data_IF_046468249068
#
_entry.id   IF_046468249068
#
_cell.length_a   1.000
_cell.length_b   1.000
_cell.length_c   1.000
_cell.angle_alpha   90.00
_cell.angle_beta   90.00
_cell.angle_gamma   90.00
#
_symmetry.space_group_name_H-M   'P 1'
#
loop_
_entity.id
_entity.type
_entity.pdbx_description
1 polymer ?
#
# COMPACT_ATOMS: atom_id res chain seq x y z
N UNK A 1 -30.08 53.53 17.14
CA UNK A 1 -29.63 52.10 15.86
C UNK A 1 -28.43 52.31 15.80
N UNK A 2 -27.46 51.14 16.43
CA UNK A 2 -25.88 51.23 16.90
C UNK A 2 -26.12 49.46 16.11
N UNK A 3 -24.94 49.07 14.75
CA UNK A 3 -25.07 48.12 14.06
C UNK A 3 -24.01 47.25 15.23
N UNK A 4 -24.18 45.84 15.15
CA UNK A 4 -23.34 44.89 15.58
C UNK A 4 -22.76 44.22 14.38
N UNK A 5 -21.24 44.79 14.81
CA UNK A 5 -20.20 43.93 13.71
C UNK A 5 -20.03 42.77 13.94
N UNK A 6 -20.61 41.48 12.95
CA UNK A 6 -20.37 39.99 13.11
C UNK A 6 -18.79 39.84 13.13
N UNK A 7 -18.26 39.32 14.00
CA UNK A 7 -17.05 38.87 13.73
C UNK A 7 -17.12 37.40 13.14
N UNK A 8 -16.52 37.61 11.68
CA UNK A 8 -16.27 36.27 10.82
C UNK A 8 -15.32 35.56 11.37
N UNK A 9 -15.42 34.44 12.47
CA UNK A 9 -14.73 33.29 12.96
C UNK A 9 -14.35 32.35 11.57
N UNK A 10 -12.84 32.91 11.27
CA UNK A 10 -11.85 31.42 10.73
C UNK A 10 -12.31 30.69 11.24
N UNK A 11 -12.85 29.85 11.08
CA UNK A 11 -12.93 28.13 11.55
C UNK A 11 -11.67 27.62 10.65
N UNK A 12 -10.50 26.96 11.04
CA UNK A 12 -9.78 26.20 10.44
C UNK A 12 -10.38 25.21 9.70
N UNK A 13 -10.71 25.00 8.17
CA UNK A 13 -10.84 24.22 7.45
C UNK A 13 -10.11 22.58 8.16
N UNK A 14 -10.58 21.60 8.45
CA UNK A 14 -10.46 20.29 8.57
C UNK A 14 -9.21 19.83 7.71
N UNK A 15 -8.05 19.97 8.19
CA UNK A 15 -6.46 19.15 6.98
C UNK A 15 -6.88 18.25 7.11
N UNK A 16 -7.50 17.87 5.63
CA UNK A 16 -7.38 16.77 5.16
C UNK A 16 -6.15 15.77 5.34
N UNK A 17 -6.43 14.56 6.64
CA UNK A 17 -5.15 14.11 7.06
C UNK A 17 -5.53 12.75 5.65
N UNK A 18 -4.52 12.88 4.63
CA UNK A 18 -3.78 11.86 3.97
C UNK A 18 -3.06 10.86 4.88
N UNK A 19 -3.30 9.87 4.59
CA UNK A 19 -2.35 9.04 5.72
C UNK A 19 -1.30 7.82 4.54
N UNK A 20 0.32 8.22 4.19
CA UNK A 20 0.68 7.33 3.51
C UNK A 20 1.95 6.76 3.91
N UNK A 21 1.74 5.40 3.70
CA UNK A 21 2.74 4.59 4.11
C UNK A 21 3.10 4.11 2.93
N UNK A 22 4.74 4.20 2.96
CA UNK A 22 5.55 3.86 2.26
C UNK A 22 7.11 3.19 2.51
N UNK A 23 6.76 1.81 2.08
CA UNK A 23 7.54 0.99 2.88
C UNK A 23 9.08 -0.03 1.90
N UNK A 24 9.67 -0.64 1.93
CA UNK A 24 10.15 -1.84 1.42
C UNK A 24 9.86 -2.96 2.51
N UNK A 25 9.38 -3.86 1.79
CA UNK A 25 8.49 -5.13 2.55
C UNK A 25 9.85 -6.35 2.08
N UNK A 26 10.37 -7.22 3.06
CA UNK A 26 10.92 -8.43 2.54
C UNK A 26 9.94 -9.88 2.89
N UNK A 27 10.32 -10.55 1.93
CA UNK A 27 8.89 -11.57 3.00
C UNK A 27 9.34 -12.91 1.46
N UNK A 28 8.27 -13.99 2.19
CA UNK A 28 8.33 -14.94 1.15
C UNK A 28 6.69 -15.67 0.86
N UNK A 29 6.80 -16.00 -0.29
CA UNK A 29 5.53 -15.86 -1.27
C UNK A 29 4.80 -17.67 -0.32
N UNK A 30 3.98 -17.74 0.49
CA UNK A 30 3.13 -18.65 1.12
C UNK A 30 2.19 -19.19 0.04
N UNK A 31 1.62 -18.18 -0.23
CA UNK A 31 0.20 -19.41 -1.63
C UNK A 31 0.33 -18.33 -2.69
N UNK A 32 0.70 -19.33 -4.12
CA UNK A 32 0.29 -19.08 -5.43
C UNK A 32 -0.72 -19.59 -6.05
N UNK A 33 -1.93 -18.93 -5.90
CA UNK A 33 -3.13 -19.73 -6.28
C UNK A 33 -3.19 -20.70 -7.92
N UNK A 34 -3.53 -21.46 -8.21
CA UNK A 34 -3.55 -21.73 -9.48
C UNK A 34 -4.45 -21.45 -10.58
N UNK A 35 -4.02 -20.66 -11.60
CA UNK A 35 -4.97 -19.95 -12.05
C UNK A 35 -5.64 -20.56 -12.95
N UNK A 36 -7.13 -20.85 -12.79
CA UNK A 36 -8.19 -21.30 -13.78
C UNK A 36 -8.02 -19.76 -14.20
N UNK A 37 -7.91 -19.45 -15.21
CA UNK A 37 -8.15 -18.36 -15.76
C UNK A 37 -10.05 -17.96 -15.80
N UNK A 38 -10.60 -16.87 -14.84
CA UNK A 38 -11.90 -16.36 -15.35
C UNK A 38 -11.62 -15.76 -16.66
N UNK A 39 -12.44 -15.76 -17.36
CA UNK A 39 -12.93 -15.18 -19.28
C UNK A 39 -13.42 -13.94 -18.82
N UNK A 40 -13.35 -13.10 -17.33
CA UNK A 40 -13.85 -11.60 -17.59
C UNK A 40 -12.09 -10.36 -17.29
N UNK A 41 -12.89 -9.87 -18.10
CA UNK A 41 -11.50 -8.71 -18.53
C UNK A 41 -11.55 -7.60 -16.99
N UNK A 42 -12.65 -7.84 -16.39
CA UNK A 42 -12.94 -6.87 -14.97
C UNK A 42 -12.09 -7.45 -14.10
N UNK A 43 -11.84 -8.74 -14.02
CA UNK A 43 -11.57 -9.83 -13.06
C UNK A 43 -10.08 -9.60 -11.97
N UNK A 44 -10.52 -8.72 -11.12
CA UNK A 44 -8.52 -8.61 -10.45
C UNK A 44 -7.80 -9.18 -10.75
N UNK A 45 -6.40 -9.38 -11.45
CA UNK A 45 -5.49 -9.82 -11.68
C UNK A 45 -5.03 -10.95 -10.83
N UNK A 46 -4.74 -11.78 -10.83
CA UNK A 46 -4.61 -13.39 -9.60
C UNK A 46 -3.40 -12.33 -8.53
N UNK A 47 -3.93 -12.45 -7.21
CA UNK A 47 -3.22 -12.11 -6.34
C UNK A 47 -2.56 -12.92 -5.50
N UNK A 48 -1.12 -13.25 -4.81
CA UNK A 48 -0.28 -13.99 -4.15
C UNK A 48 -0.42 -13.93 -2.95
N UNK A 49 -0.20 -14.85 -1.81
CA UNK A 49 -0.24 -14.37 -0.46
C UNK A 49 1.51 -14.66 -0.14
N UNK A 50 1.56 -13.24 0.94
CA UNK A 50 3.27 -12.68 0.40
C UNK A 50 3.46 -12.71 2.30
N UNK A 51 3.91 -13.36 3.13
CA UNK A 51 4.43 -13.15 4.39
C UNK A 51 5.47 -12.60 4.31
N UNK A 52 5.13 -11.19 5.25
CA UNK A 52 6.48 -10.02 5.38
C UNK A 52 7.41 -10.75 6.53
N UNK A 53 8.93 -10.72 6.60
CA UNK A 53 9.64 -11.34 7.06
C UNK A 53 10.39 -10.05 7.42
N UNK A 54 10.25 -9.02 6.97
CA UNK A 54 11.31 -7.81 6.96
C UNK A 54 10.97 -6.32 6.56
N UNK A 55 10.68 -5.44 7.12
CA UNK A 55 10.11 -3.96 6.83
C UNK A 55 11.24 -2.44 7.30
N UNK A 56 11.35 -2.21 6.44
CA UNK A 56 11.87 -0.46 6.42
C UNK A 56 11.13 0.34 5.56
N UNK A 57 11.75 1.19 6.06
CA UNK A 57 11.73 2.35 5.08
C UNK A 57 12.34 2.39 3.94
N UNK A 58 12.03 3.09 2.64
CA UNK A 58 12.86 3.17 1.32
C UNK A 58 13.66 4.44 1.48
N UNK A 59 15.16 4.23 0.97
CA UNK A 59 15.89 5.05 1.21
C UNK A 59 16.17 6.64 0.73
N UNK A 60 15.07 6.64 -0.37
CA UNK A 60 15.33 7.93 -1.06
C UNK A 60 14.52 9.25 0.13
N UNK A 61 13.99 8.70 1.35
CA UNK A 61 13.40 10.11 1.79
C UNK A 61 11.83 10.27 0.89
N UNK A 62 11.62 9.54 0.62
CA UNK A 62 10.18 9.87 0.15
C UNK A 62 8.98 9.91 1.94
N UNK A 63 8.40 10.66 1.72
CA UNK A 63 7.04 10.77 2.34
C UNK A 63 6.60 9.69 3.46
N UNK A 64 6.85 9.19 4.66
CA UNK A 64 6.10 7.97 5.35
C UNK A 64 5.55 8.75 6.59
N UNK A 65 4.12 8.83 6.62
CA UNK A 65 3.29 8.69 7.80
C UNK A 65 3.32 7.79 8.33
N UNK A 66 3.47 6.73 7.77
CA UNK A 66 3.12 5.43 8.79
C UNK A 66 4.83 4.53 9.41
N UNK A 67 4.05 3.56 9.92
CA UNK A 67 4.83 2.77 10.87
C UNK A 67 5.48 1.28 9.94
N UNK A 68 6.63 1.46 9.27
CA UNK A 68 6.70 0.04 8.36
C UNK A 68 6.82 -1.58 9.39
N UNK A 69 6.86 -1.16 10.52
CA UNK A 69 6.96 -2.22 11.16
C UNK A 69 5.57 -2.91 11.54
N UNK A 70 4.52 -1.66 11.36
CA UNK A 70 3.21 -2.73 11.51
C UNK A 70 2.87 -3.61 10.37
N UNK A 71 3.48 -4.11 9.34
CA UNK A 71 3.63 -4.69 7.91
C UNK A 71 4.47 -5.85 8.52
N UNK A 72 5.03 -5.85 9.95
CA UNK A 72 5.71 -7.29 10.35
C UNK A 72 4.93 -8.34 10.58
N UNK A 73 5.30 -9.40 10.04
CA UNK A 73 4.49 -10.74 10.05
C UNK A 73 3.30 -11.03 9.40
N UNK A 74 3.00 -9.99 8.70
CA UNK A 74 1.29 -9.76 8.22
C UNK A 74 1.49 -10.43 6.61
N UNK A 75 0.25 -11.64 6.56
CA UNK A 75 0.42 -12.21 5.32
C UNK A 75 -0.58 -11.46 4.51
N UNK A 76 -0.12 -10.67 3.24
CA UNK A 76 -0.51 -10.26 2.21
C UNK A 76 -0.80 -10.82 1.17
N UNK A 77 -2.45 -10.47 0.44
CA UNK A 77 -2.97 -10.56 -0.85
C UNK A 77 -1.94 -9.67 -1.36
N UNK A 78 -0.87 -9.52 -2.49
CA UNK A 78 -0.40 -9.05 -3.33
C UNK A 78 -0.57 -9.47 -4.72
N UNK A 79 -1.31 -8.81 -5.66
CA UNK A 79 -1.24 -8.48 -7.21
C UNK A 79 -0.43 -7.69 -7.87
N UNK A 80 0.62 -8.30 -8.56
CA UNK A 80 1.59 -7.25 -9.62
C UNK A 80 0.86 -6.90 -10.73
N UNK A 81 1.80 -5.95 -10.98
CA UNK A 81 1.51 -5.49 -12.33
C UNK A 81 1.26 -6.39 -13.36
N UNK A 82 0.49 -5.90 -14.51
CA UNK A 82 0.16 -6.98 -15.54
C UNK A 82 1.84 -7.14 -16.55
N UNK A 83 1.81 -8.25 -16.47
CA UNK A 83 3.05 -9.00 -17.72
C UNK A 83 4.02 -9.12 -16.40
N UNK A 84 4.38 -9.08 -15.43
CA UNK A 84 4.77 -9.66 -14.10
C UNK A 84 4.61 -11.00 -14.12
N UNK A 85 6.15 -11.82 -14.19
CA UNK A 85 5.74 -13.34 -13.97
C UNK A 85 5.41 -13.79 -12.64
N UNK A 86 4.32 -14.52 -11.91
CA UNK A 86 3.64 -14.73 -11.27
C UNK A 86 4.56 -16.13 -10.40
N UNK A 87 4.98 -15.49 -9.36
CA UNK A 87 6.08 -15.74 -8.11
C UNK A 87 5.74 -17.40 -7.85
N UNK A 88 6.30 -18.33 -7.63
CA UNK A 88 5.79 -19.38 -7.33
C UNK A 88 5.92 -19.73 -5.40
N UNK A 89 5.29 -20.40 -4.87
CA UNK A 89 5.34 -20.31 -2.91
C UNK A 89 6.61 -20.91 -2.88
N UNK A 90 7.15 -20.11 -1.73
CA UNK A 90 8.59 -20.33 -1.17
C UNK A 90 9.76 -19.31 -1.77
N UNK A 91 8.74 -18.35 -2.97
CA UNK A 91 10.14 -17.27 -3.31
C UNK A 91 9.96 -16.24 -2.41
N UNK A 92 11.61 -16.37 -2.16
CA UNK A 92 11.53 -14.89 -1.57
C UNK A 92 11.63 -13.35 -2.49
N UNK A 93 10.89 -12.41 -2.57
CA UNK A 93 10.55 -11.34 -2.60
C UNK A 93 11.46 -10.14 -2.22
N UNK A 94 11.46 -9.14 -2.90
CA UNK A 94 11.44 -7.52 -1.34
C UNK A 94 10.43 -7.08 -2.69
N UNK A 95 9.56 -6.37 -2.07
CA UNK A 95 8.49 -5.23 -2.46
C UNK A 95 8.06 -3.36 -1.88
N UNK A 96 8.07 -3.09 -2.40
CA UNK A 96 7.84 -1.66 -1.95
C UNK A 96 6.32 -1.59 -2.38
N UNK A 97 5.68 -1.43 -0.67
CA UNK A 97 4.24 -1.16 -0.53
C UNK A 97 4.28 0.28 -0.32
N UNK A 98 3.16 0.78 -1.07
CA UNK A 98 2.50 2.09 -0.81
C UNK A 98 0.80 1.59 -0.26
N UNK A 99 0.81 1.84 0.89
CA UNK A 99 -0.81 1.88 1.46
C UNK A 99 -1.09 3.48 1.88
N UNK A 100 -2.00 3.63 1.35
CA UNK A 100 -3.03 5.57 1.32
C UNK A 100 -4.53 4.85 1.66
N UNK A 101 -4.33 5.93 2.92
CA UNK A 101 -5.65 6.49 3.97
C UNK A 101 -6.01 7.19 3.44
N UNK A 102 -7.67 7.60 2.82
CA UNK A 102 -8.20 8.82 2.89
C UNK A 102 -9.50 8.80 3.48
N UNK A 103 -9.99 9.78 3.82
CA UNK A 103 -11.37 9.46 4.66
C UNK A 103 -12.50 9.18 3.57
N UNK A 104 -12.13 9.46 2.23
CA UNK A 104 -12.92 9.36 1.32
C UNK A 104 -12.59 7.99 0.52
N UNK A 105 -11.92 7.70 0.34
CA UNK A 105 -11.59 6.22 -0.31
C UNK A 105 -10.78 4.93 0.26
N UNK A 106 -11.17 3.73 0.44
CA UNK A 106 -11.31 2.71 0.92
C UNK A 106 -9.73 2.52 0.64
N UNK A 107 -8.97 1.88 2.06
CA UNK A 107 -8.11 1.90 2.19
C UNK A 107 -6.95 1.30 0.98
N UNK A 108 -6.24 1.52 0.24
CA UNK A 108 -5.80 0.67 -1.16
C UNK A 108 -4.22 1.01 -0.25
N UNK A 109 -3.59 -0.47 -1.23
CA UNK A 109 -2.10 -0.71 -0.86
C UNK A 109 -2.03 -1.15 -2.33
N UNK A 110 -0.81 -0.39 -3.11
CA UNK A 110 0.06 -1.02 -3.99
C UNK A 110 1.45 -1.41 -3.71
N UNK A 111 1.50 -2.85 -4.66
CA UNK A 111 2.54 -3.25 -4.29
C UNK A 111 3.84 -3.71 -6.13
N UNK A 112 4.69 -3.31 -5.89
CA UNK A 112 5.52 -2.71 -6.96
C UNK A 112 7.00 -3.73 -6.48
N UNK A 113 7.41 -4.79 -7.67
CA UNK A 113 9.00 -5.33 -7.42
C UNK A 113 9.83 -4.54 -6.99
N UNK A 114 10.78 -4.44 -6.06
CA UNK A 114 11.99 -3.28 -5.57
C UNK A 114 12.82 -3.98 -6.59
N UNK A 115 13.40 -2.58 -6.86
CA UNK A 115 14.90 -2.67 -7.64
C UNK A 115 16.19 -3.42 -6.69
N UNK A 116 16.73 -4.66 -7.20
CA UNK A 116 17.49 -4.87 -6.74
C UNK A 116 18.94 -4.28 -6.19
N UNK A 117 18.76 -4.21 -4.78
CA UNK A 117 19.80 -3.69 -4.14
C UNK A 117 21.18 -3.83 -4.83
N UNK A 118 21.28 -2.49 -5.20
CA UNK A 118 23.08 -3.06 -6.34
C UNK A 118 24.07 -2.39 -4.89
#
# INVERSE_FOLDING_TARGET
MKAAAFALLLLPLPAHATYMSDCIIEGVVTNTPVLELPNDADAEGPAFEFRVTGSKPPPDGARNDGDCRAFMDEVLAVTLPSGSAMPVQGDRLTLRLMEFDTEDIPRTRTFTLAPPAR
#
